data_IF_898306337346
#
_entry.id   IF_898306337346
#
_cell.length_a   1.000
_cell.length_b   1.000
_cell.length_c   1.000
_cell.angle_alpha   90.00
_cell.angle_beta   90.00
_cell.angle_gamma   90.00
#
_symmetry.space_group_name_H-M   'P 1'
#
loop_
_entity.id
_entity.type
_entity.pdbx_description
1 polymer ?
#
# COMPACT_ATOMS: atom_id res chain seq x y z
N UNK A 1 -11.54 -2.89 7.67
CA UNK A 1 -10.74 -2.84 6.34
C UNK A 1 -11.55 -2.39 5.51
N UNK A 2 -11.59 -1.76 4.07
CA UNK A 2 -12.73 -1.44 2.78
C UNK A 2 -11.52 -2.16 1.58
N UNK A 3 -12.45 -2.52 1.03
CA UNK A 3 -11.81 -3.58 -0.64
C UNK A 3 -11.49 -3.00 -1.44
N UNK A 4 -12.09 -1.27 -1.37
CA UNK A 4 -11.43 -0.15 -2.62
C UNK A 4 -11.53 1.03 -2.16
N UNK A 5 -11.66 1.82 -2.40
CA UNK A 5 -11.07 3.50 -2.36
C UNK A 5 -12.92 4.14 -2.15
N UNK A 6 -13.74 3.77 -3.04
CA UNK A 6 -14.57 3.59 -2.78
C UNK A 6 -15.64 3.36 -1.29
N UNK A 7 -15.32 2.29 -1.23
CA UNK A 7 -15.65 1.53 0.11
C UNK A 7 -15.44 2.22 1.54
N UNK A 8 -14.12 3.15 1.53
CA UNK A 8 -13.39 3.93 2.23
C UNK A 8 -14.09 4.60 2.41
N UNK A 9 -14.90 5.37 1.35
CA UNK A 9 -15.78 7.01 1.22
C UNK A 9 -16.84 6.77 1.64
N UNK A 10 -17.42 5.69 1.02
CA UNK A 10 -18.81 5.33 1.46
C UNK A 10 -18.87 5.04 3.13
N UNK A 11 -17.67 4.56 3.50
CA UNK A 11 -17.64 4.36 5.36
C UNK A 11 -17.30 5.43 5.90
N UNK A 12 -17.12 6.50 5.66
CA UNK A 12 -17.18 7.38 6.44
C UNK A 12 -18.34 8.33 5.99
N UNK A 13 -19.10 7.99 4.54
CA UNK A 13 -20.22 8.79 4.45
C UNK A 13 -21.95 7.87 5.19
N UNK A 14 -21.50 7.26 5.28
CA UNK A 14 -22.62 6.73 6.01
C UNK A 14 -22.21 6.36 7.79
N UNK A 15 -21.37 7.31 8.46
CA UNK A 15 -20.93 7.39 9.58
C UNK A 15 -20.43 6.50 10.20
N UNK A 16 -19.69 5.24 9.61
CA UNK A 16 -19.24 4.01 10.32
C UNK A 16 -17.30 4.12 10.70
N UNK A 17 -17.39 5.19 9.96
CA UNK A 17 -15.63 5.60 9.71
C UNK A 17 -15.66 7.04 10.40
N UNK A 18 -14.63 7.95 11.03
CA UNK A 18 -14.99 9.17 11.60
C UNK A 18 -13.78 9.58 10.17
N UNK A 19 -13.15 9.05 9.84
CA UNK A 19 -12.02 9.60 8.86
C UNK A 19 -11.49 8.32 8.04
N UNK A 20 -10.72 8.68 6.80
CA UNK A 20 -10.45 7.88 5.76
C UNK A 20 -8.84 7.87 5.25
N UNK A 21 -8.11 7.47 5.05
CA UNK A 21 -6.75 7.47 4.81
C UNK A 21 -6.57 6.46 3.36
N UNK A 22 -6.14 8.11 2.44
CA UNK A 22 -6.40 7.87 1.25
C UNK A 22 -5.49 8.12 0.32
N UNK A 23 -4.29 7.07 -0.10
CA UNK A 23 -2.99 7.35 -0.36
C UNK A 23 -3.49 7.74 -2.41
N UNK A 24 -2.66 9.72 -1.98
CA UNK A 24 -3.01 10.22 -3.54
C UNK A 24 -1.91 9.99 -4.47
N UNK A 25 -0.27 9.85 -3.63
CA UNK A 25 0.92 9.78 -4.76
C UNK A 25 1.63 8.85 -3.67
N UNK A 26 2.88 8.39 -4.94
CA UNK A 26 3.90 7.15 -4.32
C UNK A 26 5.05 8.07 -5.39
N UNK A 27 6.09 7.93 -4.87
CA UNK A 27 7.34 8.44 -5.37
C UNK A 27 7.83 8.06 -6.29
N UNK A 28 7.65 6.72 -6.35
CA UNK A 28 7.93 5.15 -7.21
C UNK A 28 6.99 5.22 -8.12
N UNK A 29 5.67 4.88 -7.51
CA UNK A 29 4.66 4.11 -8.79
C UNK A 29 3.91 5.99 -9.27
N UNK A 30 4.04 6.77 -8.86
CA UNK A 30 3.96 7.82 -9.13
C UNK A 30 1.73 8.17 -8.84
N UNK A 31 1.07 9.12 -8.84
CA UNK A 31 -0.26 9.38 -8.33
C UNK A 31 -0.95 8.02 -8.50
N UNK A 32 -1.87 8.09 -7.51
CA UNK A 32 -2.60 7.17 -7.44
C UNK A 32 -4.06 7.54 -8.11
N UNK A 33 -3.72 6.76 -9.67
CA UNK A 33 -5.03 7.78 -10.47
C UNK A 33 -6.85 7.99 -10.23
N UNK A 34 -6.84 6.99 -9.97
CA UNK A 34 -8.04 7.28 -9.74
C UNK A 34 -9.39 7.89 -8.37
N UNK A 35 -8.39 8.56 -7.50
CA UNK A 35 -8.47 9.64 -6.01
C UNK A 35 -8.86 10.31 -6.83
N UNK A 36 -8.35 11.30 -7.64
CA UNK A 36 -8.09 12.59 -8.44
C UNK A 36 -10.09 12.70 -9.30
N UNK A 37 -10.58 11.87 -9.35
CA UNK A 37 -11.97 11.25 -10.30
C UNK A 37 -12.64 10.70 -9.13
N UNK A 38 -12.63 10.47 -8.07
CA UNK A 38 -13.77 9.77 -6.79
C UNK A 38 -13.92 10.88 -6.29
N UNK A 39 -12.77 11.57 -5.49
CA UNK A 39 -12.78 12.62 -4.60
C UNK A 39 -14.07 13.34 -5.00
N UNK A 40 -13.87 14.26 -5.60
CA UNK A 40 -15.15 15.05 -6.22
C UNK A 40 -16.46 15.00 -6.74
N UNK A 41 -16.80 13.50 -6.15
CA UNK A 41 -18.09 12.93 -6.49
C UNK A 41 -18.46 12.79 -4.40
N UNK A 42 -17.27 12.17 -3.67
CA UNK A 42 -17.69 12.28 -2.24
C UNK A 42 -18.79 13.60 -1.45
N UNK A 43 -18.52 14.27 -1.53
CA UNK A 43 -18.50 15.44 -0.55
C UNK A 43 -17.62 15.44 0.75
N UNK A 44 -16.86 14.86 0.58
CA UNK A 44 -16.00 14.80 1.63
C UNK A 44 -15.14 15.93 1.39
N UNK A 45 -14.13 16.45 2.28
CA UNK A 45 -13.17 17.56 2.79
C UNK A 45 -11.90 16.65 3.22
N UNK A 46 -10.88 17.08 2.52
CA UNK A 46 -9.46 16.79 3.15
C UNK A 46 -9.05 17.62 4.18
N UNK A 47 -8.75 16.97 5.35
CA UNK A 47 -8.56 18.07 6.74
C UNK A 47 -7.12 17.87 6.84
N UNK A 48 -6.26 16.71 6.48
CA UNK A 48 -4.90 16.83 7.10
C UNK A 48 -4.14 15.73 5.87
N UNK A 49 -2.83 15.58 5.56
CA UNK A 49 -2.12 15.35 4.84
C UNK A 49 -1.01 14.03 5.86
N UNK A 50 -0.59 13.24 5.24
CA UNK A 50 0.65 12.21 5.55
C UNK A 50 1.65 11.28 4.47
N UNK A 51 3.08 11.85 5.21
CA UNK A 51 4.07 11.47 4.66
C UNK A 51 4.71 10.26 4.99
N UNK A 52 4.08 8.56 4.66
CA UNK A 52 4.53 7.67 5.22
C UNK A 52 5.76 7.27 4.29
N UNK A 53 7.18 7.13 4.73
CA UNK A 53 8.32 6.39 4.41
C UNK A 53 7.80 4.96 3.80
N UNK A 54 7.73 4.32 2.69
CA UNK A 54 7.89 2.62 2.58
C UNK A 54 9.17 1.87 2.32
N UNK A 55 9.00 1.14 3.61
CA UNK A 55 10.06 -0.02 3.46
C UNK A 55 9.61 -1.14 3.53
N UNK A 56 10.28 -1.89 2.77
CA UNK A 56 10.01 -3.52 2.81
C UNK A 56 10.95 -4.16 3.43
N UNK A 57 10.20 -5.01 4.22
CA UNK A 57 10.82 -6.37 4.98
C UNK A 57 10.74 -7.72 3.96
N UNK A 58 12.25 -8.14 4.43
CA UNK A 58 11.69 -10.02 4.27
C UNK A 58 11.31 -10.30 5.75
N UNK A 59 10.05 -11.12 5.22
CA UNK A 59 9.78 -12.04 7.16
C UNK A 59 9.64 -13.40 5.92
N UNK A 60 9.78 -13.99 7.03
CA UNK A 60 9.83 -15.51 7.58
C UNK A 60 9.01 -16.68 8.63
N UNK A 61 9.10 -17.03 8.04
CA UNK A 61 8.25 -18.92 9.66
C UNK A 61 9.27 -18.40 10.76
N UNK A 62 8.79 -18.25 11.91
CA UNK A 62 9.86 -18.61 13.41
C UNK A 62 10.79 -19.76 12.94
N UNK A 63 12.07 -20.29 13.06
CA UNK A 63 12.46 -21.04 12.88
C UNK A 63 13.43 -21.52 11.21
N UNK A 64 13.08 -20.75 10.21
CA UNK A 64 13.29 -20.54 9.28
C UNK A 64 14.29 -20.60 8.75
N UNK A 65 14.99 -21.75 8.04
CA UNK A 65 16.71 -21.60 7.10
C UNK A 65 16.83 -20.81 6.27
N UNK A 66 17.51 -19.64 6.60
CA UNK A 66 17.52 -18.93 5.65
C UNK A 66 18.28 -19.61 4.46
N UNK A 67 19.09 -20.67 4.21
CA UNK A 67 19.55 -21.24 3.09
C UNK A 67 18.47 -21.87 2.66
N UNK A 68 17.46 -22.62 3.14
CA UNK A 68 16.57 -23.43 2.48
C UNK A 68 15.25 -22.18 1.52
N UNK A 69 15.24 -21.24 1.59
CA UNK A 69 14.34 -19.89 1.28
C UNK A 69 14.68 -20.28 -0.77
N UNK A 70 13.78 -20.32 -1.15
CA UNK A 70 13.43 -20.57 -2.58
C UNK A 70 12.73 -19.65 -3.48
N UNK A 71 12.00 -18.80 -2.82
CA UNK A 71 10.82 -18.04 -3.72
C UNK A 71 10.74 -16.69 -2.68
N UNK A 72 10.60 -15.70 -3.21
CA UNK A 72 9.87 -14.52 -2.60
C UNK A 72 8.72 -14.23 -3.34
N UNK A 73 7.52 -13.82 -2.19
CA UNK A 73 6.16 -13.24 -2.39
C UNK A 73 6.02 -12.24 -2.08
N UNK A 74 5.46 -11.11 -3.16
CA UNK A 74 5.42 -10.00 -2.77
C UNK A 74 4.27 -9.28 -4.17
N UNK A 75 4.11 -8.40 -3.93
CA UNK A 75 3.09 -7.14 -4.84
C UNK A 75 4.21 -7.00 -5.85
N UNK A 76 4.17 -6.83 -6.98
CA UNK A 76 4.78 -6.99 -8.26
C UNK A 76 5.99 -5.47 -7.95
N UNK A 77 5.45 -4.23 -7.87
CA UNK A 77 5.73 -3.02 -7.25
C UNK A 77 6.71 -3.17 -6.20
N UNK A 78 6.80 -4.31 -5.21
CA UNK A 78 7.56 -4.26 -4.17
C UNK A 78 8.70 -5.40 -4.52
N UNK A 79 8.45 -6.21 -5.38
CA UNK A 79 9.44 -6.93 -6.33
C UNK A 79 10.31 -6.44 -6.98
N UNK A 80 9.61 -5.52 -7.38
CA UNK A 80 10.98 -4.43 -8.52
C UNK A 80 11.43 -3.60 -7.57
N UNK A 81 10.73 -3.03 -6.19
CA UNK A 81 11.77 -1.98 -5.25
C UNK A 81 13.12 -2.64 -4.90
N UNK A 82 12.10 -4.37 -4.67
CA UNK A 82 13.64 -5.21 -3.80
C UNK A 82 14.93 -5.89 -4.57
N UNK A 83 14.15 -5.91 -6.34
CA UNK A 83 15.20 -6.94 -7.11
C UNK A 83 16.37 -7.01 -6.95
N UNK A 84 17.52 -5.99 -6.52
CA UNK A 84 18.82 -6.16 -5.94
C UNK A 84 19.10 -7.05 -4.97
N UNK A 85 18.35 -6.95 -3.73
CA UNK A 85 18.36 -7.27 -2.16
C UNK A 85 18.19 -8.99 -3.05
N UNK A 86 17.04 -8.96 -3.19
CA UNK A 86 16.42 -10.51 -3.75
C UNK A 86 17.49 -11.20 -4.56
N UNK A 87 18.01 -10.50 -5.49
CA UNK A 87 18.88 -11.60 -6.76
C UNK A 87 20.73 -11.34 -5.28
N UNK A 88 20.87 -10.80 -4.52
CA UNK A 88 22.20 -10.62 -3.81
C UNK A 88 21.68 -12.00 -2.72
N UNK A 89 20.60 -12.09 -2.26
CA UNK A 89 20.40 -12.97 -1.57
C UNK A 89 20.21 -14.69 -2.36
N UNK A 90 20.20 -14.89 -3.22
CA UNK A 90 20.09 -16.12 -4.01
C UNK A 90 18.36 -16.30 -4.39
N UNK A 91 17.57 -15.83 -3.76
CA UNK A 91 16.28 -16.10 -3.95
C UNK A 91 15.36 -14.73 -5.30
#
# INVERSE_FOLDING_TARGET
PCRTFEDAFQAVRDGQAQLAMIPIDNSVAGRVADIHHLMPATNLAIIGEHFLRVHHQLLVMPGADRAKLKTVHSHVHALGQCRNLIREQGL
#
